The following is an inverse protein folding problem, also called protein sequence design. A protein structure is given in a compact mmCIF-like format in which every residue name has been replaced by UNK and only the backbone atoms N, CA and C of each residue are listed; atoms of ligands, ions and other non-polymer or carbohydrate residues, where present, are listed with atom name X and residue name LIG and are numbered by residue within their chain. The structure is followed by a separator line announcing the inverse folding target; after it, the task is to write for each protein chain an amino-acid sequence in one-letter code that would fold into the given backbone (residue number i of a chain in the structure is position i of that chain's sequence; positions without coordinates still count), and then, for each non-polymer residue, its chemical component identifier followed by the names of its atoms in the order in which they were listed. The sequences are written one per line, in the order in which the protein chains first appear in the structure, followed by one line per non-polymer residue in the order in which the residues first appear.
data_IF_930167796496
#
_entry.id   IF_930167796496
#
_cell.length_a   1.000
_cell.length_b   1.000
_cell.length_c   1.000
_cell.angle_alpha   90.00
_cell.angle_beta   90.00
_cell.angle_gamma   90.00
#
_symmetry.space_group_name_H-M   'P 1'
#
loop_
_entity.id
_entity.type
_entity.pdbx_description
1 polymer ?
#
# COMPACT_ATOMS: atom_id res chain seq x y z
N UNK A 1 16.85 -7.94 -10.24
CA UNK A 1 15.07 -7.24 -10.19
C UNK A 1 14.19 -8.35 -11.00
N UNK A 2 13.01 -8.24 -10.62
CA UNK A 2 11.69 -8.70 -11.52
C UNK A 2 10.27 -7.88 -12.43
N UNK A 3 10.01 -8.04 -13.01
CA UNK A 3 9.19 -7.16 -13.52
C UNK A 3 7.96 -8.09 -14.50
N UNK A 4 6.18 -7.97 -14.41
CA UNK A 4 5.13 -8.64 -14.75
C UNK A 4 4.47 -7.84 -15.23
N UNK A 5 4.04 -8.07 -15.79
CA UNK A 5 2.57 -7.09 -16.91
C UNK A 5 1.35 -8.73 -16.82
N UNK A 6 0.05 -8.22 -16.33
CA UNK A 6 -0.81 -9.87 -15.88
C UNK A 6 -2.21 -8.74 -16.97
N UNK A 7 -2.76 -9.09 -17.94
CA UNK A 7 -4.27 -8.48 -18.23
C UNK A 7 -5.25 -9.83 -17.88
N UNK A 8 -6.67 -8.80 -17.42
CA UNK A 8 -7.60 -9.83 -17.14
C UNK A 8 -9.04 -8.83 -18.20
N UNK A 9 -9.60 -9.49 -19.05
CA UNK A 9 -10.26 -8.45 -19.97
C UNK A 9 -9.82 -6.73 -20.51
N UNK A 10 -10.87 -6.34 -19.98
CA UNK A 10 -9.86 -4.11 -20.28
C UNK A 10 -8.99 -3.79 -18.81
N UNK A 11 -8.34 -4.59 -18.26
CA UNK A 11 -7.88 -4.77 -16.77
C UNK A 11 -6.32 -4.83 -17.27
N UNK A 12 -5.41 -4.29 -16.67
CA UNK A 12 -4.22 -4.88 -16.34
C UNK A 12 -3.47 -4.45 -15.32
N UNK A 13 -2.25 -5.11 -14.84
CA UNK A 13 -1.52 -4.84 -13.98
C UNK A 13 -0.08 -5.08 -14.54
N UNK A 14 0.45 -4.28 -13.75
CA UNK A 14 2.16 -4.54 -13.40
C UNK A 14 2.89 -4.23 -12.70
N UNK A 15 3.95 -5.02 -12.24
CA UNK A 15 4.60 -5.17 -11.05
C UNK A 15 6.38 -4.57 -11.74
N UNK A 16 7.06 -3.88 -10.86
CA UNK A 16 8.57 -3.75 -11.20
C UNK A 16 9.39 -3.62 -9.47
N UNK A 17 10.06 -4.25 -9.93
CA UNK A 17 10.81 -4.75 -8.17
C UNK A 17 12.51 -4.65 -8.78
N UNK A 18 12.92 -3.85 -7.62
CA UNK A 18 14.07 -3.66 -7.04
C UNK A 18 15.02 -4.17 -6.21
N UNK A 19 15.40 -5.02 -5.62
CA UNK A 19 15.44 -5.62 -4.36
C UNK A 19 16.85 -5.31 -4.00
N UNK A 20 17.63 -4.57 -4.04
CA UNK A 20 18.84 -3.45 -3.81
C UNK A 20 18.18 -3.29 -2.24
N UNK A 21 19.13 -3.86 -1.41
CA UNK A 21 18.78 -3.83 0.19
C UNK A 21 18.64 -1.92 0.53
N UNK A 22 19.69 -1.44 -0.24
CA UNK A 22 19.87 -0.17 0.10
C UNK A 22 19.21 1.16 -0.37
N UNK A 23 18.25 0.65 -1.16
CA UNK A 23 17.55 1.41 -2.19
C UNK A 23 16.47 0.67 -3.05
N UNK A 24 15.66 -0.25 -2.20
CA UNK A 24 14.57 -1.16 -2.53
C UNK A 24 13.78 -0.52 -3.11
N UNK A 25 12.67 -0.91 -4.05
CA UNK A 25 11.83 -0.11 -4.36
C UNK A 25 10.67 -1.22 -5.33
N UNK A 26 9.74 -1.00 -4.88
CA UNK A 26 8.34 -1.82 -5.75
C UNK A 26 7.58 -1.02 -6.27
N UNK A 27 6.94 -1.15 -7.81
CA UNK A 27 6.00 -0.39 -8.24
C UNK A 27 4.67 -1.41 -8.52
N UNK A 28 3.58 -1.11 -7.78
CA UNK A 28 2.40 -2.20 -8.75
C UNK A 28 1.73 -0.86 -9.12
N UNK A 29 0.97 -1.37 -10.30
CA UNK A 29 0.05 -0.33 -10.88
C UNK A 29 -1.01 -1.16 -11.19
N UNK A 30 -2.56 -0.61 -11.53
CA UNK A 30 -3.67 -1.56 -12.24
C UNK A 30 -4.53 -0.12 -12.49
N UNK A 31 -5.23 -0.68 -13.83
CA UNK A 31 -7.05 0.10 -13.95
C UNK A 31 -8.11 -0.64 -13.61
N UNK A 32 -7.65 -1.84 -12.95
CA UNK A 32 -9.13 -2.53 -12.70
C UNK A 32 -10.12 -1.93 -11.50
N UNK A 33 -11.29 -2.02 -12.31
CA UNK A 33 -12.68 -0.92 -11.35
C UNK A 33 -13.20 -2.02 -10.11
N UNK A 34 -13.27 -1.65 -8.96
CA UNK A 34 -13.60 -2.44 -7.96
C UNK A 34 -14.38 -1.40 -6.72
N UNK A 35 -15.29 -2.17 -6.27
CA UNK A 35 -15.80 -1.31 -5.57
C UNK A 35 -14.95 -0.97 -4.14
N UNK A 36 -14.18 -1.74 -3.89
CA UNK A 36 -12.86 -1.59 -2.69
C UNK A 36 -11.97 -2.23 -2.93
N UNK A 37 -10.42 -1.37 -2.94
CA UNK A 37 -9.46 -1.59 -3.26
C UNK A 37 -8.81 -2.00 -1.88
N UNK A 38 -9.61 -2.19 -1.32
CA UNK A 38 -8.93 -2.84 0.54
C UNK A 38 -7.82 -4.32 0.23
N UNK A 39 -8.55 -5.17 -0.36
CA UNK A 39 -8.32 -6.67 -0.17
C UNK A 39 -6.90 -6.41 -1.64
N UNK A 40 -6.67 -5.49 -2.56
CA UNK A 40 -5.63 -5.54 -3.57
C UNK A 40 -4.57 -4.89 -2.92
N UNK A 41 -4.78 -3.79 -2.43
CA UNK A 41 -3.81 -3.20 -1.15
C UNK A 41 -3.40 -4.18 -0.31
N UNK A 42 -4.19 -4.83 0.44
CA UNK A 42 -3.55 -5.04 1.61
C UNK A 42 -2.91 -7.08 1.04
N UNK A 43 -3.27 -7.22 -0.14
CA UNK A 43 -1.86 -8.37 -0.91
C UNK A 43 -0.93 -7.94 -0.91
N UNK A 44 -1.21 -6.55 -1.75
CA UNK A 44 0.14 -5.98 -1.86
C UNK A 44 1.31 -5.57 -0.93
N UNK A 45 0.86 -5.04 -0.06
CA UNK A 45 1.30 -4.84 1.45
C UNK A 45 1.73 -6.45 1.67
N UNK A 46 1.32 -7.37 1.97
CA UNK A 46 1.43 -8.72 2.57
C UNK A 46 2.25 -9.31 2.11
N UNK A 47 2.51 -9.21 0.57
CA UNK A 47 3.75 -9.44 -0.29
C UNK A 47 5.24 -8.98 0.04
N UNK A 48 5.41 -7.67 -0.32
CA UNK A 48 6.11 -6.75 0.02
C UNK A 48 6.93 -6.06 1.28
N UNK A 49 6.07 -6.24 2.15
CA UNK A 49 6.09 -5.61 3.55
C UNK A 49 7.16 -4.06 3.83
N UNK A 50 6.26 -3.12 2.83
CA UNK A 50 7.05 -2.01 2.46
C UNK A 50 7.00 -1.22 4.13
N UNK A 51 8.57 -0.65 4.51
CA UNK A 51 8.74 0.51 5.29
C UNK A 51 8.27 1.29 5.44
N UNK A 52 7.68 1.96 4.01
CA UNK A 52 6.86 2.96 4.13
C UNK A 52 6.12 2.45 2.49
N UNK A 53 4.88 3.31 1.99
CA UNK A 53 4.22 3.03 0.63
C UNK A 53 3.79 4.13 0.34
N UNK A 54 3.65 4.72 -1.22
CA UNK A 54 2.78 6.00 -1.68
C UNK A 54 1.90 5.74 -2.68
N UNK A 55 0.51 6.00 -2.66
CA UNK A 55 -0.30 5.52 -3.28
C UNK A 55 -1.48 6.79 -4.08
N UNK A 56 -1.34 6.25 -5.23
CA UNK A 56 -1.70 7.51 -6.23
C UNK A 56 -3.42 6.77 -6.23
N UNK A 57 -4.45 8.06 -6.68
CA UNK A 57 -5.89 7.22 -7.19
C UNK A 57 -6.12 7.70 -7.98
N UNK A 58 -6.41 7.67 -9.43
CA UNK A 58 -7.49 8.57 -10.43
C UNK A 58 -8.64 8.01 -10.41
N UNK A 59 -9.79 9.09 -10.69
CA UNK A 59 -11.25 8.49 -10.54
C UNK A 59 -11.62 9.39 -11.15
N UNK A 60 -12.69 9.58 -12.09
CA UNK A 60 -13.60 10.40 -12.30
C UNK A 60 -14.99 10.89 -10.78
N UNK A 61 -15.39 11.68 -10.78
CA UNK A 61 -16.39 11.55 -9.83
C UNK A 61 -17.62 10.57 -9.61
N UNK A 62 -18.05 10.22 -10.98
CA UNK A 62 -19.41 8.83 -10.52
C UNK A 62 -18.21 7.52 -10.59
N UNK A 63 -16.85 7.49 -10.78
CA UNK A 63 -15.99 6.39 -10.08
C UNK A 63 -15.64 6.50 -8.86
N UNK A 64 -15.48 7.85 -8.15
CA UNK A 64 -15.32 8.27 -6.77
C UNK A 64 -16.67 7.64 -6.08
N UNK A 65 -17.84 7.82 -6.15
CA UNK A 65 -18.91 7.61 -5.67
C UNK A 65 -19.44 6.24 -5.97
N UNK A 66 -19.09 5.58 -6.65
CA UNK A 66 -19.02 4.02 -6.71
C UNK A 66 -18.03 3.10 -5.51
N UNK A 67 -17.41 3.45 -5.28
CA UNK A 67 -15.76 3.14 -4.12
C UNK A 67 -16.95 3.15 -2.75
N UNK A 68 -16.93 2.12 -1.89
CA UNK A 68 -17.39 2.03 -1.13
C UNK A 68 -16.84 2.49 -0.24
N UNK A 69 -14.84 2.20 -0.24
CA UNK A 69 -13.85 2.47 1.01
C UNK A 69 -13.08 2.52 -0.05
N UNK A 70 -12.22 3.95 0.49
CA UNK A 70 -11.22 4.47 -0.05
C UNK A 70 -10.37 5.36 0.90
N UNK A 71 -8.79 4.45 1.40
CA UNK A 71 -7.88 5.07 2.22
C UNK A 71 -7.95 6.21 2.32
N UNK A 72 -7.66 6.86 0.83
CA UNK A 72 -7.34 8.22 0.61
C UNK A 72 -8.21 9.78 1.08
N UNK A 73 -9.80 9.15 1.49
CA UNK A 73 -10.75 9.98 1.42
C UNK A 73 -10.62 9.52 3.43
N UNK A 74 -11.70 10.75 4.00
CA UNK A 74 -11.61 10.86 5.34
C UNK A 74 -10.64 11.12 6.10
N UNK A 75 -10.23 11.45 7.67
CA UNK A 75 -9.64 11.74 8.78
C UNK A 75 -8.14 10.47 8.36
N UNK A 76 -7.10 11.61 8.69
CA UNK A 76 -6.02 10.74 9.21
C UNK A 76 -6.13 9.50 10.27
N UNK A 77 -7.22 10.09 11.22
CA UNK A 77 -7.28 9.07 11.92
C UNK A 77 -7.66 7.58 11.85
N UNK A 78 -9.09 7.88 10.67
CA UNK A 78 -9.73 7.01 10.31
C UNK A 78 -9.23 5.87 9.39
N UNK A 79 -7.49 6.31 8.86
CA UNK A 79 -7.21 5.84 7.53
C UNK A 79 -6.12 4.74 7.49
N UNK A 80 -5.74 4.20 9.10
CA UNK A 80 -5.06 3.33 9.89
C UNK A 80 -4.95 1.91 8.08
N UNK A 81 -4.07 1.46 7.93
CA UNK A 81 -4.20 0.29 6.91
C UNK A 81 -3.25 -0.63 8.01
N UNK A 82 -4.09 -2.00 8.42
CA UNK A 82 -3.82 -3.04 8.95
C UNK A 82 -3.84 -3.89 8.38
N UNK A 83 -2.65 -4.77 7.93
CA UNK A 83 -2.69 -5.69 7.30
C UNK A 83 -1.68 -7.11 7.92
N UNK A 84 -2.76 -7.86 8.22
CA UNK A 84 -2.19 -9.55 8.23
C UNK A 84 -1.32 -10.18 7.97
N UNK A 85 -0.26 -10.93 8.34
CA UNK A 85 1.39 -11.61 8.19
C UNK A 85 1.00 -12.86 7.44
N UNK A 86 -0.48 -13.08 7.62
CA UNK A 86 -0.85 -14.30 6.57
C UNK A 86 -0.63 -15.30 7.33
N UNK A 87 -0.01 -15.77 8.62
CA UNK A 87 0.36 -16.92 9.09
C UNK A 87 -0.34 -17.55 10.21
N UNK A 88 -1.20 -18.16 10.07
CA UNK A 88 -2.34 -18.66 11.38
C UNK A 88 -2.16 -18.72 12.39
N UNK A 89 -0.59 -18.89 12.84
CA UNK A 89 0.06 -19.07 14.31
C UNK A 89 1.26 -17.72 14.59
N UNK A 90 0.81 -16.83 13.66
CA UNK A 90 1.46 -15.15 14.29
C UNK A 90 0.03 -14.11 14.45
N UNK A 91 0.08 -13.79 15.24
CA UNK A 91 -0.87 -12.79 15.64
C UNK A 91 -0.65 -11.29 15.46
N UNK A 92 0.51 -11.56 14.67
CA UNK A 92 1.07 -10.21 13.73
C UNK A 92 0.09 -9.51 12.61
N UNK A 93 0.30 -7.85 12.93
CA UNK A 93 -0.03 -7.63 12.46
C UNK A 93 0.52 -5.80 11.78
N UNK A 94 0.86 -5.29 10.68
CA UNK A 94 2.09 -4.47 10.10
C UNK A 94 0.73 -3.47 10.24
N UNK A 95 0.92 -2.41 10.76
CA UNK A 95 0.00 -1.12 10.70
C UNK A 95 0.36 0.12 10.39
N UNK A 96 -0.09 0.79 9.21
CA UNK A 96 0.34 2.07 8.90
C UNK A 96 -0.62 3.06 8.52
N UNK A 97 0.54 3.94 9.22
CA UNK A 97 -0.34 5.06 9.36
C UNK A 97 0.11 6.70 8.17
N UNK A 98 -1.14 6.93 7.97
CA UNK A 98 -1.28 7.72 7.08
C UNK A 98 -0.43 9.25 7.41
N UNK A 99 0.65 9.68 6.74
CA UNK A 99 1.85 10.96 6.89
C UNK A 99 1.22 12.00 6.43
N UNK A 100 0.47 12.05 5.44
CA UNK A 100 0.12 13.06 4.63
C UNK A 100 -0.69 12.81 2.97
N UNK A 101 -1.74 13.67 2.66
CA UNK A 101 -2.55 13.07 1.96
C UNK A 101 -2.59 14.76 0.71
N UNK A 102 -2.46 14.55 -0.70
CA UNK A 102 -2.90 15.59 -1.67
C UNK A 102 -3.62 15.38 -2.07
N UNK A 103 -4.87 16.17 -2.66
CA UNK A 103 -5.26 15.74 -3.61
C UNK A 103 -5.82 17.04 -4.67
N UNK A 104 -6.16 16.66 -5.99
CA UNK A 104 -6.46 17.62 -6.75
C UNK A 104 -7.13 17.48 -7.93
N UNK A 105 -7.89 18.15 -8.54
CA UNK A 105 -9.33 18.09 -9.55
C UNK A 105 -8.37 18.62 -10.76
N UNK A 106 -8.14 17.75 -11.71
CA UNK A 106 -7.69 18.04 -13.17
C UNK A 106 -8.60 17.58 -13.92
N UNK A 107 -8.89 18.94 -14.89
CA UNK A 107 -9.60 18.99 -16.16
C UNK A 107 -11.10 18.30 -15.80
N UNK A 108 -12.08 19.29 -16.04
CA UNK A 108 -13.70 18.72 -15.85
C UNK A 108 -13.97 18.30 -14.35
N UNK A 109 -13.77 17.00 -14.77
CA UNK A 109 -14.03 15.69 -13.66
C UNK A 109 -13.33 14.80 -12.86
N UNK A 110 -12.26 14.57 -13.38
CA UNK A 110 -10.85 13.76 -12.82
C UNK A 110 -10.23 14.27 -11.55
N UNK A 111 -10.78 13.38 -10.67
CA UNK A 111 -9.30 13.88 -9.51
C UNK A 111 -8.71 12.69 -9.26
N UNK A 112 -7.43 13.17 -8.81
CA UNK A 112 -5.89 12.60 -8.45
C UNK A 112 -6.07 13.21 -6.75
N UNK A 113 -5.73 11.87 -6.14
CA UNK A 113 -5.80 11.84 -4.61
C UNK A 113 -3.63 11.09 -4.58
N UNK A 114 -3.24 11.50 -4.00
CA UNK A 114 -2.16 10.73 -3.09
C UNK A 114 -2.08 10.48 -1.98
N UNK A 115 -1.26 9.34 -1.36
CA UNK A 115 -1.38 9.34 -0.16
C UNK A 115 0.36 8.86 0.42
N UNK A 116 0.71 8.68 1.26
CA UNK A 116 1.72 8.44 1.95
C UNK A 116 1.71 7.27 3.39
N UNK A 117 2.36 6.46 3.21
CA UNK A 117 2.21 5.44 4.54
C UNK A 117 3.58 5.18 5.28
N UNK A 118 3.17 4.98 6.35
CA UNK A 118 4.65 4.48 7.08
C UNK A 118 4.51 3.56 7.99
N UNK A 119 4.80 2.41 8.19
CA UNK A 119 4.54 1.39 9.16
C UNK A 119 5.21 2.02 10.69
N UNK A 120 3.93 1.92 11.49
CA UNK A 120 4.09 1.62 12.62
C UNK A 120 4.79 0.76 13.61
N UNK A 121 5.85 1.32 13.70
CA UNK A 121 6.94 0.40 14.64
C UNK A 121 6.03 -0.04 16.25
N UNK A 122 6.29 -2.03 16.08
CA UNK A 122 5.83 -1.86 17.38
C UNK A 122 7.30 -2.06 18.08
N UNK A 123 6.96 -1.51 19.26
CA UNK A 123 8.63 -1.39 20.65
C UNK A 123 9.09 -2.64 20.73
N UNK A 124 8.05 -4.18 20.49
CA UNK A 124 8.77 -5.36 20.60
C UNK A 124 9.48 -6.07 19.70
N UNK A 125 9.36 -5.33 18.40
CA UNK A 125 9.46 -5.93 16.93
C UNK A 125 11.23 -5.32 16.59
N UNK A 126 11.35 -4.00 17.16
CA UNK A 126 12.24 -3.17 17.33
C UNK A 126 13.24 -4.41 18.35
N UNK A 127 13.18 -4.12 19.34
CA UNK A 127 13.81 -5.29 19.79
C UNK A 127 14.56 -6.40 19.92
N UNK A 128 13.58 -7.59 18.71
CA UNK A 128 13.57 -8.42 17.90
C UNK A 128 14.76 -7.94 17.23
N UNK A 129 14.64 -7.02 16.30
CA UNK A 129 15.37 -6.96 15.18
C UNK A 129 16.88 -6.64 15.68
N UNK A 130 17.12 -5.79 16.69
CA UNK A 130 18.23 -5.82 17.49
C UNK A 130 19.07 -6.77 18.38
N UNK A 131 18.22 -7.74 18.37
CA UNK A 131 18.98 -8.73 18.98
C UNK A 131 19.46 -10.06 17.55
N UNK A 132 18.58 -9.49 16.99
CA UNK A 132 19.25 -10.68 15.47
C UNK A 132 20.22 -9.88 14.51
N UNK A 133 20.59 -8.67 14.89
CA UNK A 133 21.56 -7.53 14.62
C UNK A 133 22.69 -8.28 15.19
N UNK A 134 22.83 -8.65 16.46
CA UNK A 134 24.19 -8.94 17.41
C UNK A 134 24.12 -10.38 17.31
N UNK A 135 24.46 -10.82 16.23
CA UNK A 135 25.02 -12.22 15.64
C UNK A 135 26.52 -11.71 15.72
N UNK A 136 27.52 -12.27 16.66
CA UNK A 136 28.93 -11.83 17.07
C UNK A 136 28.99 -12.46 15.82
N UNK A 137 30.32 -11.67 15.42
CA UNK A 137 31.34 -11.99 13.97
C UNK A 137 32.82 -11.65 14.76
#
# INVERSE_FOLDING_TARGET
GYSMNAILFRSYSTIHITPEQGSSYVSFETNQKVESYSSLINNVIRTFKPKRFVMTLMADELGLQQMKTNPLTGSAASTKVVVGTGKPTANRKMMYKRRSLASIKVEDDCCCMMGNWVLEENPLDVRAEKLRGMSVS
#
